data_IF_722889909209
#
_entry.id   IF_722889909209
#
_cell.length_a   1.000
_cell.length_b   1.000
_cell.length_c   1.000
_cell.angle_alpha   90.00
_cell.angle_beta   90.00
_cell.angle_gamma   90.00
#
_symmetry.space_group_name_H-M   'P 1'
#
loop_
_entity.id
_entity.type
_entity.pdbx_description
1 polymer ?
#
# COMPACT_ATOMS: atom_id res chain seq x y z
N UNK A 1 -20.46 -27.48 2.30
CA UNK A 1 -20.60 -27.56 1.01
C UNK A 1 -20.64 -25.95 0.42
N UNK A 2 -19.73 -26.09 -0.72
CA UNK A 2 -18.55 -24.92 -0.96
C UNK A 2 -19.50 -24.40 -2.25
N UNK A 3 -20.35 -23.12 -2.08
CA UNK A 3 -21.12 -22.19 -2.93
C UNK A 3 -20.62 -22.07 -4.45
N UNK A 4 -20.66 -22.97 -5.54
CA UNK A 4 -20.08 -22.47 -6.69
C UNK A 4 -21.07 -21.75 -7.57
N UNK A 5 -22.34 -20.90 -7.17
CA UNK A 5 -22.72 -20.13 -7.38
C UNK A 5 -22.43 -18.97 -8.46
N UNK A 6 -20.46 -18.85 -8.24
CA UNK A 6 -20.18 -18.07 -8.78
C UNK A 6 -19.14 -18.08 -10.31
N UNK A 7 -18.77 -19.31 -9.77
CA UNK A 7 -17.39 -19.63 -10.76
C UNK A 7 -17.70 -19.49 -12.51
N UNK A 8 -17.31 -18.91 -13.29
CA UNK A 8 -17.13 -18.81 -14.67
C UNK A 8 -16.19 -19.53 -15.08
N UNK A 9 -16.25 -20.26 -16.38
CA UNK A 9 -15.12 -21.08 -16.74
C UNK A 9 -14.66 -20.64 -17.86
N UNK A 10 -13.32 -20.68 -18.28
CA UNK A 10 -12.84 -19.89 -19.29
C UNK A 10 -12.00 -20.66 -19.96
N UNK A 11 -12.70 -20.91 -21.34
CA UNK A 11 -11.24 -21.82 -22.37
C UNK A 11 -10.75 -20.61 -22.59
N UNK A 12 -9.16 -20.92 -22.77
CA UNK A 12 -8.16 -20.22 -23.32
C UNK A 12 -7.16 -20.90 -24.18
N UNK A 13 -7.22 -20.20 -25.61
CA UNK A 13 -6.02 -20.45 -26.75
C UNK A 13 -4.49 -19.73 -26.12
N UNK A 14 -3.44 -20.79 -25.68
CA UNK A 14 -2.62 -20.34 -24.88
C UNK A 14 -1.34 -21.08 -26.19
N UNK A 15 -0.27 -20.39 -26.31
CA UNK A 15 0.90 -21.39 -27.25
C UNK A 15 1.03 -22.24 -26.35
N UNK A 16 1.85 -22.86 -26.95
CA UNK A 16 2.67 -24.14 -26.12
C UNK A 16 3.32 -23.85 -25.05
N UNK A 17 4.34 -23.11 -25.40
CA UNK A 17 5.24 -22.62 -24.64
C UNK A 17 4.52 -22.02 -23.19
N UNK A 18 3.67 -21.18 -23.42
CA UNK A 18 3.17 -20.24 -22.43
C UNK A 18 2.60 -21.41 -21.64
N UNK A 19 2.16 -22.66 -21.86
CA UNK A 19 1.11 -23.10 -21.30
C UNK A 19 2.50 -24.29 -20.55
N UNK A 20 3.07 -24.17 -21.19
CA UNK A 20 4.32 -25.11 -20.24
C UNK A 20 4.65 -24.41 -19.23
N UNK A 21 4.90 -22.87 -18.79
CA UNK A 21 5.47 -22.03 -18.16
C UNK A 21 4.21 -21.81 -17.14
N UNK A 22 3.12 -22.06 -17.35
CA UNK A 22 2.02 -22.14 -16.27
C UNK A 22 1.81 -23.16 -15.56
N UNK A 23 2.45 -24.42 -16.32
CA UNK A 23 2.62 -25.64 -15.83
C UNK A 23 3.58 -25.47 -15.01
N UNK A 24 5.38 -25.42 -15.05
CA UNK A 24 6.01 -24.96 -13.90
C UNK A 24 5.81 -23.94 -13.15
N UNK A 25 5.37 -23.09 -13.21
CA UNK A 25 4.72 -22.17 -12.44
C UNK A 25 3.82 -22.65 -11.21
N UNK A 26 2.68 -23.58 -11.62
CA UNK A 26 1.35 -24.59 -10.72
C UNK A 26 2.62 -25.15 -9.63
N UNK A 27 3.57 -26.06 -10.74
CA UNK A 27 4.06 -26.57 -9.98
C UNK A 27 5.41 -26.11 -8.81
N UNK A 28 5.66 -24.74 -8.77
CA UNK A 28 6.14 -24.39 -7.86
C UNK A 28 5.91 -23.93 -6.83
N UNK A 29 4.42 -23.51 -6.92
CA UNK A 29 3.40 -22.55 -6.34
C UNK A 29 2.76 -23.81 -5.04
N UNK A 30 2.88 -25.15 -5.92
CA UNK A 30 1.82 -26.35 -5.62
C UNK A 30 0.12 -25.75 -5.79
N UNK A 31 0.04 -25.51 -6.92
CA UNK A 31 -1.13 -25.44 -7.31
C UNK A 31 -2.07 -25.58 -8.28
N UNK A 32 -2.92 -25.16 -9.24
CA UNK A 32 -3.37 -25.29 -10.29
C UNK A 32 -2.93 -24.52 -11.55
N UNK A 33 -2.60 -24.44 -12.69
CA UNK A 33 -2.85 -23.45 -13.68
C UNK A 33 -3.99 -21.99 -13.66
N UNK A 34 -5.25 -22.73 -12.99
CA UNK A 34 -6.09 -21.74 -13.05
C UNK A 34 -5.65 -20.66 -11.68
N UNK A 35 -5.35 -21.43 -10.85
CA UNK A 35 -4.46 -20.30 -9.11
C UNK A 35 -3.79 -19.27 -9.87
N UNK A 36 -2.60 -19.91 -10.94
CA UNK A 36 -1.35 -18.88 -11.23
C UNK A 36 -1.88 -18.00 -11.95
N UNK A 37 -3.22 -18.06 -12.94
CA UNK A 37 -3.64 -17.17 -13.66
C UNK A 37 -4.38 -16.09 -12.71
N UNK A 38 -5.11 -16.66 -11.86
CA UNK A 38 -6.07 -15.98 -10.27
C UNK A 38 -5.02 -14.98 -10.06
N UNK A 39 -3.50 -15.56 -9.31
CA UNK A 39 -2.84 -14.35 -8.68
C UNK A 39 -1.95 -13.34 -9.60
N UNK A 40 -1.83 -13.92 -10.95
CA UNK A 40 -1.37 -13.09 -12.02
C UNK A 40 -2.35 -11.88 -12.35
N UNK A 41 -3.60 -12.01 -12.46
CA UNK A 41 -5.02 -11.16 -12.88
C UNK A 41 -4.81 -9.97 -11.75
N UNK A 42 -5.07 -10.72 -10.24
CA UNK A 42 -4.76 -9.93 -8.99
C UNK A 42 -3.76 -9.10 -9.35
N UNK A 43 -2.67 -9.40 -9.14
CA UNK A 43 -1.11 -8.44 -9.23
C UNK A 43 -1.53 -7.47 -10.10
N UNK A 44 -1.68 -8.01 -11.54
CA UNK A 44 -1.92 -6.75 -12.75
C UNK A 44 -3.27 -5.97 -12.53
N UNK A 45 -3.94 -6.27 -11.26
CA UNK A 45 -5.15 -5.14 -10.71
C UNK A 45 -4.48 -4.55 -9.95
N UNK A 46 -4.27 -4.73 -9.18
CA UNK A 46 -3.01 -4.11 -8.28
C UNK A 46 -1.82 -2.90 -8.85
N UNK A 47 -1.52 -3.49 -9.93
CA UNK A 47 -0.69 -2.57 -10.76
C UNK A 47 -1.52 -1.46 -11.55
N UNK A 48 -2.40 -1.94 -11.76
CA UNK A 48 -3.16 -0.85 -12.52
C UNK A 48 -3.90 0.51 -11.90
N UNK A 49 -4.60 -0.24 -10.72
CA UNK A 49 -4.71 0.72 -9.92
C UNK A 49 -3.93 1.96 -9.02
N UNK A 50 -2.07 1.02 -8.91
CA UNK A 50 -1.85 2.05 -8.40
C UNK A 50 -0.98 2.95 -9.51
N UNK A 51 -1.08 2.44 -11.01
CA UNK A 51 -0.82 3.43 -12.28
C UNK A 51 -1.82 4.46 -12.26
N UNK A 52 -2.82 4.22 -11.96
CA UNK A 52 -3.79 5.26 -11.89
C UNK A 52 -3.89 6.07 -10.71
N UNK A 53 -3.48 5.44 -9.78
CA UNK A 53 -3.31 7.12 -8.52
C UNK A 53 -2.21 7.24 -8.63
N UNK A 54 -0.53 7.14 -9.15
CA UNK A 54 0.15 7.85 -9.04
C UNK A 54 0.20 8.84 -10.50
N UNK A 55 -0.88 8.39 -11.68
CA UNK A 55 -1.08 9.10 -12.64
C UNK A 55 -1.99 10.72 -12.25
N UNK A 56 -2.51 10.45 -11.29
CA UNK A 56 -3.83 11.49 -10.63
C UNK A 56 -2.82 12.32 -9.68
N UNK A 57 -2.11 11.69 -8.54
CA UNK A 57 -0.88 12.34 -8.19
C UNK A 57 0.27 13.24 -8.57
N UNK A 58 0.71 13.14 -9.85
CA UNK A 58 1.46 13.87 -10.67
C UNK A 58 2.98 13.71 -9.59
N UNK A 59 3.42 12.57 -9.48
CA UNK A 59 4.15 12.08 -8.69
C UNK A 59 5.01 11.56 -10.22
N UNK A 60 6.53 12.16 -10.83
CA UNK A 60 7.05 11.20 -11.58
C UNK A 60 8.45 10.50 -10.66
N UNK A 61 8.69 9.49 -10.95
CA UNK A 61 9.47 8.32 -10.38
C UNK A 61 9.39 7.84 -9.16
N UNK A 62 7.78 7.21 -9.51
CA UNK A 62 7.43 6.10 -7.81
C UNK A 62 7.99 4.77 -8.61
N UNK A 63 8.50 4.39 -9.54
CA UNK A 63 8.53 2.81 -9.97
C UNK A 63 9.89 2.21 -9.23
N UNK A 64 10.42 2.43 -8.19
CA UNK A 64 11.38 1.98 -7.28
C UNK A 64 11.21 1.99 -6.25
N UNK A 65 9.64 2.24 -5.98
CA UNK A 65 9.03 1.75 -4.35
C UNK A 65 8.21 1.25 -4.34
N UNK A 66 7.36 0.27 -5.51
CA UNK A 66 6.36 -0.49 -5.65
C UNK A 66 6.32 -1.72 -5.82
N UNK A 67 7.77 -1.87 -6.33
CA UNK A 67 8.85 -3.51 -6.34
C UNK A 67 8.89 -3.72 -4.81
N UNK A 68 9.02 -2.92 -3.87
CA UNK A 68 9.79 -3.21 -2.97
C UNK A 68 8.54 -3.48 -1.30
N UNK A 69 7.38 -3.40 -2.19
CA UNK A 69 6.29 -3.49 -1.47
C UNK A 69 5.55 -4.59 -0.97
N UNK A 70 5.22 -5.34 -2.88
CA UNK A 70 4.86 -6.62 -2.94
C UNK A 70 5.45 -7.36 -2.70
N UNK A 71 6.55 -7.78 -2.15
CA UNK A 71 7.15 -8.77 -1.95
C UNK A 71 7.15 -8.82 -0.19
N UNK A 72 6.34 -7.69 0.72
CA UNK A 72 5.99 -7.79 1.44
C UNK A 72 4.56 -8.80 1.26
N UNK A 73 4.17 -9.62 1.83
CA UNK A 73 2.76 -10.06 2.25
C UNK A 73 2.29 -8.87 3.00
N UNK A 74 1.19 -8.50 3.18
CA UNK A 74 0.28 -7.96 4.35
C UNK A 74 0.09 -9.30 5.18
N UNK A 75 1.46 -8.99 5.96
CA UNK A 75 1.21 -10.11 7.15
C UNK A 75 0.52 -9.39 7.73
N UNK A 76 -0.74 -9.66 7.96
CA UNK A 76 -1.85 -9.00 9.37
C UNK A 76 -1.02 -8.19 10.35
N UNK A 77 -0.69 -6.91 10.28
CA UNK A 77 0.16 -6.08 11.25
C UNK A 77 -1.35 -6.24 11.98
N UNK A 78 -0.89 -6.66 13.51
CA UNK A 78 -1.64 -7.15 14.66
C UNK A 78 -2.37 -5.38 15.00
N UNK A 79 -3.60 -5.27 14.57
CA UNK A 79 -4.30 -3.83 14.92
C UNK A 79 -3.78 -3.13 15.89
N UNK A 80 -2.60 -2.75 16.39
CA UNK A 80 -2.26 -1.56 17.13
C UNK A 80 -2.46 -0.50 16.39
N UNK A 81 -3.18 0.48 17.53
CA UNK A 81 -3.83 2.16 16.79
C UNK A 81 -2.00 2.74 15.79
N UNK A 82 -3.04 3.15 14.86
CA UNK A 82 -1.50 3.61 14.37
C UNK A 82 -0.23 4.94 15.59
N UNK A 83 -1.00 5.48 16.41
CA UNK A 83 -0.49 5.81 17.95
C UNK A 83 0.59 4.82 18.40
N UNK A 84 -0.15 3.83 18.63
CA UNK A 84 0.82 2.88 19.26
C UNK A 84 1.97 2.88 18.55
N UNK A 85 1.99 2.56 17.47
CA UNK A 85 3.33 2.09 16.44
C UNK A 85 4.15 3.69 16.71
N UNK A 86 3.90 4.53 16.49
CA UNK A 86 4.12 6.08 17.02
C UNK A 86 4.93 5.89 17.93
N UNK A 87 4.49 5.59 19.23
CA UNK A 87 5.07 5.95 20.40
C UNK A 87 6.04 4.40 20.82
N UNK A 88 5.94 3.39 20.45
CA UNK A 88 6.80 2.58 20.12
C UNK A 88 8.32 3.26 19.70
N UNK A 89 8.21 3.47 17.84
CA UNK A 89 9.15 3.93 17.70
C UNK A 89 9.79 5.44 18.04
N UNK A 90 9.24 6.20 18.25
CA UNK A 90 9.65 7.68 18.82
C UNK A 90 9.80 8.03 20.47
N UNK A 91 9.10 6.92 20.86
CA UNK A 91 8.81 6.87 22.68
C UNK A 91 8.09 8.10 22.95
N UNK A 92 7.56 8.25 24.30
CA UNK A 92 6.64 9.34 25.02
C UNK A 92 7.11 10.30 25.19
N UNK A 93 6.79 11.35 23.67
CA UNK A 93 7.37 13.05 24.06
C UNK A 93 7.38 13.55 25.10
N UNK A 94 8.61 13.61 25.74
CA UNK A 94 8.67 14.46 26.98
C UNK A 94 8.85 15.83 26.52
N UNK A 95 8.29 16.78 26.94
CA UNK A 95 8.15 18.43 26.86
C UNK A 95 8.64 18.33 27.98
N UNK A 96 10.14 19.00 28.42
CA UNK A 96 10.56 19.65 29.43
C UNK A 96 10.32 21.04 29.77
N UNK A 97 9.23 21.57 29.39
CA UNK A 97 9.21 23.16 29.16
C UNK A 97 7.72 22.97 30.44
N UNK A 98 7.45 23.88 30.96
CA UNK A 98 6.05 24.52 31.59
C UNK A 98 5.40 24.99 30.77
N UNK A 99 3.34 24.22 31.22
CA UNK A 99 2.68 24.73 30.17
C UNK A 99 2.35 25.56 29.72
N UNK A 100 2.57 27.21 30.61
CA UNK A 100 3.09 28.28 30.29
C UNK A 100 3.68 28.56 28.85
N UNK A 101 5.17 28.13 29.16
CA UNK A 101 6.02 28.06 28.21
C UNK A 101 5.75 27.67 26.82
N UNK A 102 5.45 26.28 26.83
CA UNK A 102 4.36 25.90 25.57
C UNK A 102 3.42 26.79 24.89
N UNK A 103 2.68 27.47 25.97
CA UNK A 103 1.63 28.57 25.30
C UNK A 103 2.18 29.41 24.79
N UNK A 104 2.69 30.48 25.41
CA UNK A 104 3.64 31.11 25.09
C UNK A 104 4.40 30.83 23.71
N UNK A 105 4.97 29.56 23.28
CA UNK A 105 6.10 29.16 22.22
C UNK A 105 4.45 28.97 20.93
N UNK A 106 3.78 28.87 21.48
CA UNK A 106 2.31 28.63 20.34
C UNK A 106 1.92 29.94 19.88
N UNK A 107 2.10 31.25 20.95
CA UNK A 107 1.32 32.15 20.02
C UNK A 107 2.53 33.17 19.65
N UNK A 108 3.32 33.20 20.00
CA UNK A 108 4.56 33.32 19.39
C UNK A 108 4.73 32.94 17.92
N UNK A 109 4.76 31.67 17.54
CA UNK A 109 5.02 30.74 16.66
C UNK A 109 3.54 31.04 15.37
N UNK A 110 2.59 30.84 16.03
CA UNK A 110 1.40 31.06 15.57
C UNK A 110 0.46 32.46 15.14
N UNK A 111 0.70 32.96 15.56
CA UNK A 111 0.46 34.91 15.46
C UNK A 111 1.32 35.47 14.43
N UNK A 112 1.35 34.88 13.14
CA UNK A 112 2.02 35.75 11.92
C UNK A 112 0.20 36.50 11.73
N UNK A 113 0.42 37.76 12.52
CA UNK A 113 -0.78 38.28 12.10
C UNK A 113 -1.05 38.48 10.44
N UNK A 114 -1.51 38.13 9.91
CA UNK A 114 -2.07 38.51 7.98
C UNK A 114 -2.70 40.43 7.82
N UNK A 115 -2.43 40.89 9.51
CA UNK A 115 -2.78 42.29 9.46
C UNK A 115 -1.72 42.83 8.26
N UNK A 116 -0.45 42.40 8.17
CA UNK A 116 0.43 43.17 7.60
C UNK A 116 0.70 42.92 6.13
N UNK A 117 -0.29 42.18 5.68
CA UNK A 117 -0.27 42.35 3.74
C UNK A 117 -0.83 43.51 3.15
N UNK A 118 -0.34 44.72 3.40
CA UNK A 118 -0.67 46.39 3.00
C UNK A 118 -0.72 45.82 1.07
N UNK A 119 -1.91 46.29 0.79
CA UNK A 119 -1.89 46.35 -0.95
C UNK A 119 -1.16 46.89 -1.72
#
# INVERSE_FOLDING_TARGET
MTNTQGMVHLNLDLSPELNQILEELANKLGGSKSDVLRQAIALMQIMVIAKEQTQNLGIPEAEQLIAREIITLPKAVPTTHPLDNFMETFGAWEDERTPEAIIQDIYDNRCISNSDYTL
#
